data_IF_944551707803
#
_entry.id   IF_944551707803
#
_cell.length_a   1.000
_cell.length_b   1.000
_cell.length_c   1.000
_cell.angle_alpha   90.00
_cell.angle_beta   90.00
_cell.angle_gamma   90.00
#
_symmetry.space_group_name_H-M   'P 1'
#
loop_
_entity.id
_entity.type
_entity.pdbx_description
1 polymer ?
#
# COMPACT_ATOMS: atom_id res chain seq x y z
N UNK A 1 63.45 -57.58 35.81
CA UNK A 1 62.18 -57.73 35.85
C UNK A 1 61.27 -57.81 34.45
N UNK A 2 61.20 -58.88 33.51
CA UNK A 2 60.28 -59.23 33.97
C UNK A 2 59.01 -58.62 32.80
N UNK A 3 58.21 -58.66 32.07
CA UNK A 3 57.95 -60.11 30.79
C UNK A 3 56.75 -59.78 29.95
N UNK A 4 56.75 -60.35 29.09
CA UNK A 4 55.81 -60.94 28.30
C UNK A 4 54.34 -59.62 28.26
N UNK A 5 54.03 -59.57 27.03
CA UNK A 5 52.91 -60.47 26.28
C UNK A 5 51.23 -60.44 26.39
N UNK A 6 50.92 -60.34 25.58
CA UNK A 6 49.63 -60.95 25.16
C UNK A 6 48.35 -60.76 25.26
N UNK A 7 47.35 -60.32 24.97
CA UNK A 7 46.28 -60.61 24.28
C UNK A 7 45.03 -60.02 25.35
N UNK A 8 43.78 -60.27 25.48
CA UNK A 8 42.98 -60.33 24.14
C UNK A 8 41.28 -60.03 24.95
N UNK A 9 40.57 -59.29 23.99
CA UNK A 9 39.07 -59.75 24.07
C UNK A 9 38.34 -59.43 25.52
N UNK A 10 36.74 -58.99 25.74
CA UNK A 10 36.00 -59.44 24.67
C UNK A 10 34.78 -58.54 26.10
N UNK A 11 33.66 -58.71 25.07
CA UNK A 11 32.44 -58.82 25.86
C UNK A 11 31.93 -57.43 26.34
N UNK A 12 30.47 -57.22 25.86
CA UNK A 12 28.81 -56.96 26.30
C UNK A 12 28.58 -55.67 26.59
N UNK A 13 27.47 -54.63 26.59
CA UNK A 13 26.31 -54.95 25.47
C UNK A 13 25.98 -53.80 25.62
N UNK A 14 25.20 -53.28 24.52
CA UNK A 14 23.92 -52.21 24.14
C UNK A 14 23.46 -51.79 23.41
N UNK A 15 22.88 -52.25 22.29
CA UNK A 15 21.81 -51.52 21.33
C UNK A 15 21.62 -49.67 21.17
N UNK A 16 21.80 -49.29 19.82
CA UNK A 16 20.99 -48.61 19.31
C UNK A 16 21.36 -47.78 17.65
N UNK A 17 20.98 -48.74 16.81
CA UNK A 17 21.03 -47.66 15.36
C UNK A 17 20.24 -46.22 15.66
N UNK A 18 20.43 -45.03 15.45
CA UNK A 18 19.53 -43.94 14.97
C UNK A 18 20.63 -43.06 14.35
N UNK A 19 21.85 -43.36 13.31
CA UNK A 19 21.88 -42.36 12.29
C UNK A 19 21.14 -42.06 11.22
N UNK A 20 20.07 -40.71 12.21
CA UNK A 20 18.63 -40.23 11.58
C UNK A 20 19.54 -39.27 10.46
N UNK A 21 19.95 -39.80 9.08
CA UNK A 21 19.90 -38.58 7.94
C UNK A 21 18.58 -38.04 8.04
N UNK A 22 18.50 -37.48 7.89
CA UNK A 22 17.52 -35.61 7.93
C UNK A 22 18.00 -35.57 6.69
N UNK A 23 17.12 -36.32 5.56
CA UNK A 23 17.18 -35.92 4.34
C UNK A 23 15.67 -34.87 4.05
N UNK A 24 16.12 -33.34 4.92
CA UNK A 24 15.18 -32.42 4.30
C UNK A 24 14.98 -31.90 3.38
N UNK A 25 15.01 -32.22 2.06
CA UNK A 25 14.30 -32.08 0.87
C UNK A 25 13.19 -31.22 1.08
N UNK A 26 13.07 -29.65 1.37
CA UNK A 26 12.48 -28.72 1.45
C UNK A 26 11.53 -28.18 -0.07
N UNK A 27 10.94 -29.03 -0.02
CA UNK A 27 9.75 -28.59 -1.14
C UNK A 27 9.14 -27.18 -1.15
N UNK A 28 10.11 -26.31 -2.10
CA UNK A 28 9.82 -25.02 -1.83
C UNK A 28 8.02 -25.12 -2.23
N UNK A 29 7.17 -24.19 -1.67
CA UNK A 29 5.95 -24.29 -2.01
C UNK A 29 5.84 -23.11 -2.81
N UNK A 30 5.03 -23.90 -4.35
CA UNK A 30 5.26 -22.98 -5.42
C UNK A 30 3.37 -22.90 -5.23
N UNK A 31 3.68 -21.43 -5.59
CA UNK A 31 1.76 -20.80 -5.60
C UNK A 31 1.94 -20.02 -6.78
N UNK A 32 0.58 -20.75 -7.39
CA UNK A 32 -0.07 -19.70 -8.70
C UNK A 32 -1.48 -19.92 -8.62
N UNK A 33 -1.87 -19.05 -9.17
CA UNK A 33 -3.40 -18.64 -9.48
C UNK A 33 -4.22 -19.78 -9.38
N UNK A 34 -4.09 -21.08 -9.51
CA UNK A 34 -4.75 -22.30 -9.91
C UNK A 34 -4.36 -23.06 -8.56
N UNK A 35 -3.48 -22.85 -7.66
CA UNK A 35 -3.77 -23.55 -6.66
C UNK A 35 -3.61 -23.19 -5.15
N UNK A 36 -3.63 -21.30 -5.07
CA UNK A 36 -3.69 -20.91 -4.20
C UNK A 36 -4.43 -21.16 -2.83
N UNK A 37 -6.02 -21.28 -3.26
CA UNK A 37 -6.85 -21.31 -2.60
C UNK A 37 -6.98 -22.92 -1.53
N UNK A 38 -6.29 -23.46 -2.79
CA UNK A 38 -6.58 -24.98 -2.01
C UNK A 38 -5.33 -24.85 -0.90
N UNK A 39 -4.30 -24.35 -1.52
CA UNK A 39 -3.17 -24.19 -0.28
C UNK A 39 -3.55 -23.53 1.13
N UNK A 40 -4.28 -22.52 1.01
CA UNK A 40 -4.70 -21.85 1.87
C UNK A 40 -5.87 -22.25 2.32
N UNK A 41 -6.28 -23.34 2.29
CA UNK A 41 -7.31 -24.28 3.14
C UNK A 41 -6.29 -25.68 3.66
N UNK A 42 -5.83 -26.17 2.99
CA UNK A 42 -4.83 -26.82 3.32
C UNK A 42 -3.61 -25.97 5.16
N UNK A 43 -3.49 -24.95 4.20
CA UNK A 43 -2.54 -24.28 5.36
C UNK A 43 -3.63 -23.83 6.83
N UNK A 44 -4.72 -23.88 6.50
CA UNK A 44 -5.98 -23.53 7.60
C UNK A 44 -5.90 -24.83 7.96
N UNK A 45 -6.16 -26.11 7.67
CA UNK A 45 -6.53 -27.58 8.58
C UNK A 45 -5.25 -27.36 8.98
N UNK A 46 -3.97 -27.57 8.76
CA UNK A 46 -2.82 -28.06 9.04
C UNK A 46 -1.96 -26.87 10.26
N UNK A 47 -3.27 -25.82 10.08
CA UNK A 47 -1.95 -24.61 11.18
C UNK A 47 -0.92 -24.14 10.47
N UNK A 48 -0.29 -24.58 9.33
CA UNK A 48 1.14 -23.92 9.18
C UNK A 48 1.17 -22.83 8.55
N UNK A 49 1.90 -21.70 9.54
CA UNK A 49 2.06 -20.57 9.52
C UNK A 49 2.98 -20.49 8.37
N UNK A 50 3.84 -20.83 7.99
CA UNK A 50 4.71 -20.03 6.73
C UNK A 50 4.15 -20.14 5.27
N UNK A 51 2.82 -21.23 5.03
CA UNK A 51 2.28 -21.19 4.31
C UNK A 51 1.18 -19.50 4.07
N UNK A 52 0.73 -19.54 4.89
CA UNK A 52 0.14 -18.66 4.91
C UNK A 52 0.85 -16.72 4.58
N UNK A 53 2.04 -17.07 5.21
CA UNK A 53 3.08 -15.89 4.93
C UNK A 53 3.47 -15.97 2.91
N UNK A 54 4.19 -17.20 3.00
CA UNK A 54 3.89 -17.53 1.28
C UNK A 54 3.11 -16.85 0.47
N UNK A 55 1.85 -17.10 0.96
CA UNK A 55 0.53 -16.48 0.54
C UNK A 55 0.48 -15.32 0.05
N UNK A 56 0.39 -14.75 1.32
CA UNK A 56 0.07 -13.22 1.58
C UNK A 56 1.14 -12.58 0.79
N UNK A 57 2.43 -13.16 0.87
CA UNK A 57 3.65 -12.20 -0.22
C UNK A 57 2.95 -12.40 -1.96
N UNK A 58 2.69 -13.95 -1.84
CA UNK A 58 1.64 -14.14 -3.40
C UNK A 58 0.95 -13.26 -3.72
N UNK A 59 0.13 -13.29 -3.18
CA UNK A 59 -1.00 -12.18 -2.83
C UNK A 59 -0.68 -10.87 -3.67
N UNK A 60 0.10 -10.40 -2.49
CA UNK A 60 0.58 -8.92 -2.57
C UNK A 60 1.17 -8.62 -3.78
N UNK A 61 1.95 -9.17 -4.04
CA UNK A 61 2.95 -8.82 -4.75
C UNK A 61 2.05 -8.87 -6.34
N UNK A 62 1.33 -10.01 -6.70
CA UNK A 62 0.65 -10.47 -7.55
C UNK A 62 -0.89 -9.57 -8.05
N UNK A 63 -1.33 -8.73 -7.30
CA UNK A 63 -2.74 -8.47 -6.63
C UNK A 63 -3.34 -7.72 -7.38
N UNK A 64 -2.17 -7.25 -9.05
CA UNK A 64 -2.75 -6.45 -9.95
C UNK A 64 -3.61 -6.98 -11.37
N UNK A 65 -2.57 -8.69 -10.76
CA UNK A 65 -3.14 -9.75 -11.90
C UNK A 65 -5.02 -9.92 -11.56
N UNK A 66 -5.27 -9.88 -10.22
CA UNK A 66 -6.06 -10.11 -10.10
C UNK A 66 -7.36 -9.60 -8.27
N UNK A 67 -6.77 -8.33 -8.31
CA UNK A 67 -7.06 -7.77 -7.03
C UNK A 67 -7.92 -7.89 -5.91
N UNK A 68 -9.26 -8.82 -6.64
CA UNK A 68 -10.50 -8.68 -6.21
C UNK A 68 -10.57 -10.30 -5.29
N UNK A 69 -9.39 -11.19 -6.62
CA UNK A 69 -9.34 -12.36 -6.29
C UNK A 69 -8.34 -12.09 -4.57
N UNK A 70 -7.33 -11.44 -4.66
CA UNK A 70 -6.38 -11.26 -3.62
C UNK A 70 -7.15 -10.79 -2.40
N UNK A 71 -7.88 -9.69 -2.51
CA UNK A 71 -8.93 -9.08 -1.29
C UNK A 71 -9.53 -9.83 -1.25
N UNK A 72 -10.45 -10.71 -1.77
CA UNK A 72 -11.00 -11.74 -1.04
C UNK A 72 -10.35 -13.01 -0.15
N UNK A 73 -9.32 -13.37 -0.81
CA UNK A 73 -8.73 -14.71 -0.23
C UNK A 73 -7.94 -13.67 1.17
N UNK A 74 -7.56 -12.57 1.14
CA UNK A 74 -6.95 -11.86 2.36
C UNK A 74 -7.79 -11.47 3.68
N UNK A 75 -8.91 -11.33 2.94
CA UNK A 75 -9.79 -11.12 3.81
C UNK A 75 -10.18 -12.12 4.99
N UNK A 76 -10.90 -13.42 4.13
CA UNK A 76 -11.51 -15.07 4.83
C UNK A 76 -9.90 -15.04 5.31
N UNK A 77 -8.83 -15.22 4.77
CA UNK A 77 -7.70 -15.87 5.12
C UNK A 77 -6.70 -15.15 6.58
N UNK A 78 -7.12 -13.61 6.46
CA UNK A 78 -6.60 -12.71 7.77
C UNK A 78 -5.31 -12.25 7.39
N UNK A 79 -4.69 -12.45 5.84
CA UNK A 79 -3.63 -12.24 5.06
C UNK A 79 -3.15 -10.65 4.99
N UNK A 80 -2.61 -9.86 5.99
CA UNK A 80 -2.66 -8.25 6.44
C UNK A 80 -2.10 -7.49 5.17
N UNK A 81 -0.79 -8.50 4.32
CA UNK A 81 -0.37 -7.30 3.66
C UNK A 81 -0.74 -7.85 1.60
N UNK A 82 -1.57 -8.54 1.65
CA UNK A 82 -2.60 -9.00 0.56
C UNK A 82 -3.34 -8.19 0.82
N UNK A 83 -3.80 -7.95 1.80
CA UNK A 83 -5.33 -7.19 2.06
C UNK A 83 -5.07 -6.09 2.12
N UNK A 84 -4.00 -5.08 2.53
CA UNK A 84 -3.71 -3.68 2.56
C UNK A 84 -3.33 -3.30 0.47
N UNK A 85 -2.18 -4.24 0.19
CA UNK A 85 -2.03 -3.92 -1.23
C UNK A 85 -3.15 -4.16 -1.79
N UNK A 86 -4.41 -5.22 -2.24
CA UNK A 86 -5.29 -5.54 -2.49
C UNK A 86 -6.15 -4.77 -2.82
N UNK A 87 -6.44 -3.91 -1.92
CA UNK A 87 -7.67 -2.96 -0.84
C UNK A 87 -7.27 -1.54 -2.04
N UNK A 88 -6.36 -0.85 -2.17
CA UNK A 88 -5.28 -0.10 -3.21
C UNK A 88 -6.13 0.43 -4.26
N UNK A 89 -6.15 -1.21 -4.78
CA UNK A 89 -6.61 -1.16 -6.48
C UNK A 89 -8.15 -1.29 -6.47
N UNK A 90 -8.51 -1.48 -5.16
CA UNK A 90 -10.32 -2.07 -5.03
C UNK A 90 -11.12 -0.35 -5.03
N UNK A 91 -10.48 0.28 -3.94
CA UNK A 91 -10.25 1.62 -3.77
C UNK A 91 -10.69 2.58 -4.80
N UNK A 92 -9.42 1.92 -6.12
CA UNK A 92 -9.30 3.30 -7.00
C UNK A 92 -10.15 3.22 -7.82
N UNK A 93 -10.89 2.30 -8.05
CA UNK A 93 -11.93 1.45 -9.09
C UNK A 93 -13.22 0.78 -8.43
N UNK A 94 -13.67 1.41 -7.57
CA UNK A 94 -14.72 0.20 -6.00
C UNK A 94 -15.98 0.61 -6.95
N UNK A 95 -16.17 1.54 -7.29
CA UNK A 95 -17.21 1.37 -8.56
C UNK A 95 -17.56 0.34 -9.99
N UNK A 96 -16.67 0.19 -10.12
CA UNK A 96 -16.09 -1.22 -10.75
C UNK A 96 -16.24 -2.92 -9.87
N UNK A 97 -15.66 -2.77 -9.32
CA UNK A 97 -15.44 -3.83 -8.40
C UNK A 97 -16.48 -4.40 -7.95
N UNK A 98 -17.04 -2.87 -7.19
CA UNK A 98 -18.89 -3.37 -6.28
C UNK A 98 -19.86 -4.65 -7.31
N UNK A 99 -19.68 -3.37 -8.67
CA UNK A 99 -20.67 -4.77 -9.36
C UNK A 99 -20.23 -6.24 -9.78
N UNK A 100 -18.83 -6.46 -9.40
CA UNK A 100 -18.63 -8.01 -9.83
C UNK A 100 -19.21 -9.20 -8.91
N UNK A 101 -19.59 -10.26 -9.12
CA UNK A 101 -20.04 -11.11 -8.60
C UNK A 101 -19.38 -11.39 -7.33
N UNK A 102 -17.89 -11.69 -7.77
CA UNK A 102 -17.11 -12.08 -6.39
C UNK A 102 -17.26 -11.19 -5.29
N UNK A 103 -17.23 -9.82 -5.34
CA UNK A 103 -17.84 -9.10 -4.23
C UNK A 103 -18.30 -9.51 -3.20
N UNK A 104 -19.26 -10.30 -3.87
CA UNK A 104 -20.89 -10.24 -2.45
C UNK A 104 -19.93 -11.42 -1.30
N UNK A 105 -18.80 -12.09 -1.72
CA UNK A 105 -17.96 -13.37 -1.11
C UNK A 105 -16.73 -12.70 -0.25
N UNK A 106 -17.00 -11.24 -0.29
CA UNK A 106 -16.55 -10.13 0.90
C UNK A 106 -17.29 -10.43 2.23
N UNK A 107 -16.38 -10.44 3.11
CA UNK A 107 -17.04 -10.21 4.69
C UNK A 107 -17.75 -8.44 4.84
N UNK A 108 -19.04 -8.95 5.76
CA UNK A 108 -19.30 -7.46 5.59
C UNK A 108 -18.58 -6.50 6.50
N UNK A 109 -17.47 -6.94 7.55
CA UNK A 109 -16.54 -5.49 7.37
C UNK A 109 -15.76 -5.15 6.69
N UNK A 110 -15.33 -6.07 5.89
CA UNK A 110 -14.43 -5.78 4.50
C UNK A 110 -14.86 -4.69 3.73
N UNK A 111 -16.44 -4.79 2.98
CA UNK A 111 -17.55 -4.25 2.72
C UNK A 111 -17.33 -3.01 3.03
N UNK A 112 -17.61 -2.81 4.61
CA UNK A 112 -18.35 -1.57 5.30
C UNK A 112 -16.67 -0.94 5.51
N UNK A 113 -15.27 -1.22 5.22
CA UNK A 113 -14.65 -0.32 5.64
C UNK A 113 -13.93 -0.05 4.10
N UNK A 114 -14.13 -0.99 3.17
CA UNK A 114 -13.75 -0.52 1.74
C UNK A 114 -14.71 1.00 1.16
N UNK A 115 -16.11 0.54 1.67
CA UNK A 115 -17.13 2.24 1.59
C UNK A 115 -16.46 3.24 2.91
N UNK A 116 -16.42 3.22 3.86
CA UNK A 116 -16.24 4.33 4.67
C UNK A 116 -14.81 4.75 4.39
N UNK A 117 -13.78 4.23 3.95
CA UNK A 117 -12.67 4.89 3.14
C UNK A 117 -12.62 5.50 2.29
N UNK A 118 -13.62 5.08 1.41
CA UNK A 118 -13.54 5.60 0.20
C UNK A 118 -14.57 6.84 0.19
N UNK A 119 -15.80 6.98 1.04
CA UNK A 119 -16.30 7.77 1.63
C UNK A 119 -15.60 9.14 2.40
N UNK A 120 -14.72 8.64 3.05
CA UNK A 120 -13.80 9.56 3.99
C UNK A 120 -13.04 10.26 3.05
N UNK A 121 -12.00 9.70 2.48
CA UNK A 121 -11.36 10.48 1.14
C UNK A 121 -12.24 11.67 0.17
N UNK A 122 -13.33 11.05 -0.15
CA UNK A 122 -14.71 12.35 -1.37
C UNK A 122 -15.00 13.19 -0.02
N UNK A 123 -14.97 12.96 0.95
CA UNK A 123 -15.47 13.79 1.56
C UNK A 123 -14.58 14.83 2.28
N UNK A 124 -13.05 14.40 2.71
CA UNK A 124 -11.78 15.22 2.45
C UNK A 124 -11.50 15.92 1.45
N UNK A 125 -11.82 15.73 0.32
CA UNK A 125 -11.00 16.41 -0.97
C UNK A 125 -12.64 17.38 -0.87
N UNK A 126 -13.63 17.44 -0.29
CA UNK A 126 -14.78 18.37 -0.42
C UNK A 126 -14.41 19.32 0.92
N UNK A 127 -13.62 19.27 2.01
CA UNK A 127 -13.17 20.09 2.80
C UNK A 127 -12.41 20.74 2.34
N UNK A 128 -11.45 20.35 1.77
CA UNK A 128 -9.98 20.76 0.70
C UNK A 128 -10.43 21.74 0.18
N UNK A 129 -11.44 21.68 -0.55
CA UNK A 129 -11.88 22.60 -2.02
C UNK A 129 -12.67 23.57 -0.90
N UNK A 130 -13.80 23.46 -0.04
CA UNK A 130 -14.25 24.53 0.83
C UNK A 130 -13.06 25.62 1.12
N UNK A 131 -11.86 24.65 1.93
CA UNK A 131 -11.04 25.96 2.43
C UNK A 131 -10.83 26.35 1.50
N UNK A 132 -10.31 26.34 0.49
CA UNK A 132 -9.53 27.00 -0.68
C UNK A 132 -10.79 28.01 -1.43
N UNK A 133 -12.39 27.90 -1.43
CA UNK A 133 -13.09 28.92 -1.61
C UNK A 133 -12.79 29.92 -1.27
N UNK A 134 -12.72 29.78 0.12
CA UNK A 134 -13.12 30.39 1.24
C UNK A 134 -11.59 31.11 1.31
N UNK A 135 -10.44 31.46 0.18
CA UNK A 135 -9.13 31.83 0.35
C UNK A 135 -8.70 31.58 1.73
N UNK A 136 -9.09 30.29 2.26
CA UNK A 136 -7.75 30.51 3.51
C UNK A 136 -6.44 29.75 3.29
N UNK A 137 -5.71 29.37 1.94
CA UNK A 137 -4.77 28.85 1.27
C UNK A 137 -3.54 30.05 2.29
N UNK A 138 -3.64 31.29 2.93
CA UNK A 138 -3.15 32.41 3.46
C UNK A 138 -2.00 32.06 3.79
N UNK A 139 -1.96 31.09 4.57
CA UNK A 139 -0.74 30.53 5.63
C UNK A 139 0.15 29.95 5.16
N UNK A 140 0.48 29.75 4.04
CA UNK A 140 1.82 28.94 3.44
C UNK A 140 3.06 29.76 3.89
N UNK A 141 3.10 30.13 5.69
CA UNK A 141 4.32 31.05 6.38
C UNK A 141 5.74 30.30 6.39
N UNK A 142 6.00 29.53 5.29
CA UNK A 142 7.39 28.58 5.24
C UNK A 142 7.96 28.77 4.37
N UNK A 143 8.05 29.32 3.84
CA UNK A 143 9.55 29.20 2.50
C UNK A 143 9.63 30.80 2.08
N UNK A 144 10.76 31.37 2.93
CA UNK A 144 11.72 32.24 2.70
C UNK A 144 12.04 32.68 1.12
N UNK A 145 11.23 33.15 0.39
CA UNK A 145 11.67 33.64 -1.26
C UNK A 145 12.61 35.03 -0.83
N UNK A 146 13.43 34.77 -1.59
CA UNK A 146 14.34 36.00 -1.06
C UNK A 146 14.45 36.75 -2.35
N UNK A 147 13.60 36.98 -2.85
CA UNK A 147 13.15 38.03 -4.22
C UNK A 147 12.52 38.95 -4.32
N UNK A 148 12.97 39.91 -4.83
CA UNK A 148 11.59 40.99 -5.12
C UNK A 148 10.49 41.70 -5.44
N UNK A 149 9.72 40.04 -5.48
CA UNK A 149 7.80 40.35 -5.24
C UNK A 149 7.78 40.68 -4.16
N UNK A 150 7.35 41.47 -4.09
CA UNK A 150 6.04 41.77 -2.63
C UNK A 150 5.61 40.96 -2.03
N UNK A 151 6.06 39.99 -0.75
CA UNK A 151 5.26 38.72 -0.20
C UNK A 151 4.12 38.89 -0.29
N UNK A 152 3.59 39.65 -0.46
CA UNK A 152 1.65 39.70 -0.86
C UNK A 152 1.07 38.91 -2.05
N UNK A 153 1.82 39.50 -2.77
CA UNK A 153 2.35 39.15 -4.69
C UNK A 153 2.26 37.64 -5.02
N UNK A 154 2.91 37.30 -3.57
CA UNK A 154 3.64 35.86 -3.85
C UNK A 154 2.78 35.33 -3.50
N UNK A 155 2.11 35.37 -2.35
CA UNK A 155 1.13 34.58 -1.52
C UNK A 155 -0.14 34.51 -2.36
N UNK A 156 -0.44 35.61 -3.12
CA UNK A 156 -1.92 35.55 -3.88
C UNK A 156 -1.08 34.71 -5.16
N UNK A 157 -0.65 34.46 -6.23
CA UNK A 157 0.04 33.65 -7.19
C UNK A 157 0.07 32.46 -6.69
N UNK A 158 0.50 31.72 -5.70
CA UNK A 158 0.98 30.64 -5.03
C UNK A 158 -0.92 29.92 -4.85
N UNK A 159 -1.96 30.99 -3.61
CA UNK A 159 -3.18 31.05 -3.36
C UNK A 159 -3.95 30.54 -5.10
N UNK A 160 -3.54 31.14 -5.98
CA UNK A 160 -4.46 30.76 -6.92
C UNK A 160 -4.25 29.53 -7.69
N UNK A 161 -2.64 29.03 -7.59
CA UNK A 161 -2.68 27.81 -8.43
C UNK A 161 -3.32 26.68 -7.82
N UNK A 162 -2.44 26.59 -6.38
CA UNK A 162 -3.50 25.62 -5.60
C UNK A 162 -4.92 25.80 -5.99
N UNK A 163 -5.47 26.56 -6.35
CA UNK A 163 -7.17 26.75 -6.83
C UNK A 163 -7.50 26.46 -7.86
N UNK A 164 -6.76 26.65 -8.68
CA UNK A 164 -6.37 25.80 -9.55
C UNK A 164 -6.37 24.71 -10.23
N UNK A 165 -5.41 23.70 -9.52
CA UNK A 165 -5.28 22.69 -9.86
C UNK A 165 -6.31 21.65 -8.36
N UNK A 166 -6.94 21.82 -7.78
CA UNK A 166 -8.37 21.70 -7.15
C UNK A 166 -9.48 21.69 -8.29
N UNK A 167 -9.36 23.03 -8.30
CA UNK A 167 -11.06 22.86 -9.37
C UNK A 167 -10.37 22.07 -10.82
N UNK A 168 -9.41 22.17 -11.05
CA UNK A 168 -9.34 21.02 -12.10
C UNK A 168 -9.66 19.88 -11.96
N UNK A 169 -9.28 19.20 -10.84
CA UNK A 169 -9.55 17.94 -10.11
C UNK A 169 -11.11 17.79 -10.04
N UNK A 170 -11.87 18.64 -9.01
CA UNK A 170 -13.46 18.14 -9.30
C UNK A 170 -14.13 18.84 -10.43
N UNK A 171 -13.86 19.28 -11.75
CA UNK A 171 -14.52 19.30 -12.92
C UNK A 171 -14.21 18.06 -13.56
N UNK A 172 -13.51 17.69 -13.74
CA UNK A 172 -12.45 16.51 -14.51
C UNK A 172 -13.53 15.28 -14.48
N UNK A 173 -14.24 14.99 -13.73
CA UNK A 173 -14.90 13.37 -13.39
C UNK A 173 -14.31 12.29 -13.03
N UNK A 174 -12.78 12.84 -12.98
CA UNK A 174 -11.88 11.78 -12.53
C UNK A 174 -12.54 11.03 -11.06
N UNK A 175 -13.08 10.12 -11.05
CA UNK A 175 -13.42 9.27 -9.95
C UNK A 175 -12.00 8.21 -9.06
N UNK A 176 -11.10 8.18 -9.85
CA UNK A 176 -9.55 7.31 -9.14
C UNK A 176 -9.31 8.42 -8.39
N UNK A 177 -8.78 7.89 -6.85
CA UNK A 177 -8.12 8.30 -6.21
C UNK A 177 -6.63 8.89 -6.35
N UNK A 178 -5.76 7.85 -7.08
CA UNK A 178 -4.76 7.85 -7.14
C UNK A 178 -4.77 9.11 -8.40
N UNK A 179 -5.44 8.83 -9.37
CA UNK A 179 -5.15 10.27 -10.56
C UNK A 179 -5.60 11.43 -10.10
N UNK A 180 -6.74 11.37 -9.02
CA UNK A 180 -7.21 12.70 -8.35
C UNK A 180 -5.36 13.28 -7.59
N UNK A 181 -4.88 12.07 -6.73
CA UNK A 181 -3.87 12.19 -6.34
C UNK A 181 -2.53 12.90 -7.14
N UNK A 182 -2.07 12.28 -8.04
CA UNK A 182 -1.66 12.56 -9.57
C UNK A 182 -1.95 13.73 -10.02
N UNK A 183 -2.70 14.52 -10.28
CA UNK A 183 -3.64 15.27 -10.76
C UNK A 183 -2.85 16.89 -9.66
N UNK A 184 -3.33 16.74 -8.51
CA UNK A 184 -3.11 17.67 -7.21
C UNK A 184 -1.78 18.31 -7.12
N UNK A 185 -0.81 16.94 -7.31
CA UNK A 185 0.40 16.77 -6.99
C UNK A 185 1.63 17.04 -8.24
N UNK A 186 0.77 17.16 -9.24
CA UNK A 186 1.77 17.36 -10.00
C UNK A 186 1.91 18.75 -10.35
N UNK A 187 3.40 18.84 -11.10
CA UNK A 187 4.29 20.27 -11.10
C UNK A 187 3.22 20.89 -12.36
N UNK A 188 3.34 22.35 -12.52
CA UNK A 188 2.40 22.59 -13.93
C UNK A 188 3.73 22.95 -14.42
N UNK A 189 3.44 22.58 -15.85
CA UNK A 189 4.32 22.93 -17.14
C UNK A 189 4.60 24.37 -17.28
N UNK A 190 5.67 24.62 -16.24
CA UNK A 190 6.23 26.20 -16.56
C UNK A 190 6.54 26.24 -18.21
N UNK A 191 6.05 27.80 -18.84
CA UNK A 191 7.13 28.25 -20.00
C UNK A 191 8.85 28.36 -19.82
N UNK A 192 9.15 27.74 -20.73
CA UNK A 192 10.81 28.16 -20.55
C UNK A 192 11.33 29.46 -19.58
N UNK A 193 10.67 30.45 -19.60
CA UNK A 193 11.34 31.95 -19.50
C UNK A 193 11.57 32.18 -17.75
N UNK A 194 10.89 31.26 -16.63
CA UNK A 194 10.41 31.92 -15.44
C UNK A 194 11.49 30.47 -14.34
N UNK A 195 12.42 30.03 -14.81
CA UNK A 195 13.34 28.83 -13.54
C UNK A 195 14.13 28.47 -13.19
N UNK A 196 14.06 29.91 -12.01
CA UNK A 196 15.13 30.08 -11.56
C UNK A 196 14.28 30.17 -9.56
N UNK A 197 13.07 30.38 -9.64
CA UNK A 197 12.39 30.79 -8.92
C UNK A 197 11.36 29.79 -8.49
N UNK A 198 10.89 29.18 -9.38
CA UNK A 198 9.91 28.58 -9.53
C UNK A 198 10.13 27.19 -8.64
N UNK A 199 11.42 26.40 -8.69
CA UNK A 199 10.88 25.09 -7.89
C UNK A 199 10.69 25.43 -6.75
N UNK A 200 11.13 26.23 -5.85
CA UNK A 200 10.62 26.17 -4.41
C UNK A 200 9.09 26.73 -3.90
N UNK A 201 8.43 27.15 -5.42
CA UNK A 201 7.48 27.51 -4.90
C UNK A 201 6.56 26.53 -5.48
N UNK A 202 6.84 25.57 -6.68
CA UNK A 202 6.13 23.78 -6.44
C UNK A 202 6.47 23.14 -5.45
N UNK A 203 7.51 23.08 -5.05
CA UNK A 203 7.52 22.14 -3.48
C UNK A 203 6.74 22.60 -2.05
N UNK A 204 7.05 24.06 -2.39
CA UNK A 204 6.03 24.38 -1.13
C UNK A 204 4.59 24.33 -1.07
N UNK A 205 4.12 24.33 -2.91
CA UNK A 205 3.02 23.84 -2.66
C UNK A 205 2.51 22.55 -2.57
N UNK A 206 3.11 21.62 -3.15
CA UNK A 206 3.20 20.11 -3.05
C UNK A 206 2.77 19.69 -1.57
N UNK A 207 3.79 20.45 -1.15
CA UNK A 207 4.04 19.84 0.54
C UNK A 207 3.03 20.54 1.71
N UNK A 208 2.39 21.27 0.99
CA UNK A 208 1.04 21.93 1.61
C UNK A 208 -0.15 21.07 0.91
N UNK A 209 -0.44 20.59 0.28
CA UNK A 209 -0.97 19.98 -0.74
C UNK A 209 -1.47 18.42 -0.21
N UNK A 210 0.07 18.33 0.28
CA UNK A 210 0.15 16.57 0.60
C UNK A 210 -0.22 16.98 2.60
N UNK A 211 0.05 17.72 3.01
CA UNK A 211 -0.29 17.93 4.39
C UNK A 211 -1.93 18.28 4.52
N UNK A 212 -2.37 18.61 3.52
CA UNK A 212 -4.05 18.69 3.55
C UNK A 212 -4.50 17.35 3.11
N UNK A 213 -3.96 16.75 1.98
CA UNK A 213 -4.24 15.15 1.69
C UNK A 213 -4.62 14.35 3.08
N UNK A 214 -3.19 14.91 3.62
CA UNK A 214 -3.16 13.48 4.80
C UNK A 214 -3.99 13.81 5.53
N UNK A 215 -4.36 14.73 5.71
CA UNK A 215 -4.91 15.59 7.42
C UNK A 215 -6.56 15.32 6.84
N UNK A 216 -6.96 15.78 5.77
CA UNK A 216 -8.30 15.59 5.52
C UNK A 216 -9.34 14.31 4.79
N UNK A 217 -8.16 13.80 3.57
CA UNK A 217 -8.38 12.64 3.16
C UNK A 217 -7.83 10.76 4.01
N UNK A 218 -6.74 11.46 4.98
CA UNK A 218 -6.31 10.10 5.54
C UNK A 218 -4.92 9.50 4.72
N UNK A 219 -4.66 8.73 5.34
CA UNK A 219 -2.83 8.19 4.51
C UNK A 219 -2.77 7.57 3.22
N UNK A 220 -2.43 8.01 2.37
CA UNK A 220 -1.97 7.20 0.92
C UNK A 220 -0.56 6.70 0.83
N UNK A 221 0.15 5.60 -0.20
CA UNK A 221 0.79 4.91 -0.74
C UNK A 221 1.11 4.14 -1.40
N UNK A 222 2.23 4.24 -2.55
CA UNK A 222 2.33 3.54 -3.62
C UNK A 222 2.37 1.80 -3.68
N UNK A 223 2.21 1.30 -4.46
CA UNK A 223 1.69 -0.04 -4.77
C UNK A 223 3.28 -0.51 -4.10
N UNK A 224 3.34 -1.77 -3.13
CA UNK A 224 4.65 -2.35 -2.83
C UNK A 224 5.21 -2.35 -4.12
N UNK A 225 4.91 -3.36 -5.01
CA UNK A 225 5.41 -3.56 -6.31
C UNK A 225 5.82 -2.49 -7.53
N UNK A 226 5.98 -1.43 -6.90
CA UNK A 226 5.93 0.03 -7.72
C UNK A 226 6.79 0.91 -6.77
N UNK A 227 7.57 0.66 -5.60
CA UNK A 227 7.99 1.27 -4.74
C UNK A 227 9.58 1.90 -5.60
N UNK A 228 10.46 0.58 -6.09
CA UNK A 228 11.31 1.19 -6.86
C UNK A 228 10.94 1.91 -8.14
N UNK A 229 9.62 1.96 -8.89
CA UNK A 229 9.47 3.26 -10.05
C UNK A 229 9.77 4.02 -9.91
N UNK A 230 10.37 5.09 -10.67
CA UNK A 230 10.47 6.35 -10.93
C UNK A 230 9.33 7.18 -10.71
N UNK A 231 8.53 6.80 -11.70
CA UNK A 231 6.86 6.74 -11.47
C UNK A 231 6.14 6.22 -10.79
N UNK A 232 5.29 6.52 -9.83
CA UNK A 232 4.71 5.41 -8.77
C UNK A 232 2.92 6.39 -8.84
N UNK A 233 2.35 5.78 -8.71
CA UNK A 233 0.68 6.58 -8.36
C UNK A 233 0.93 6.14 -6.92
N UNK A 234 0.30 6.96 -6.47
CA UNK A 234 -0.43 6.60 -5.22
C UNK A 234 -1.74 6.42 -4.92
N UNK A 235 -2.24 5.39 -3.67
CA UNK A 235 -3.24 5.12 -3.13
C UNK A 235 -3.97 5.07 -2.34
N UNK A 236 -5.39 5.39 -1.67
CA UNK A 236 -5.50 4.85 -0.81
C UNK A 236 -5.75 3.42 0.03
N UNK A 237 -5.84 3.34 0.74
CA UNK A 237 -6.19 1.54 2.01
C UNK A 237 -6.92 1.94 2.61
N UNK A 238 -6.96 0.31 3.00
CA UNK A 238 -7.21 -0.31 4.51
C UNK A 238 -6.33 -1.25 5.01
N UNK A 239 -6.35 -1.34 6.05
CA UNK A 239 -5.22 -2.03 6.75
C UNK A 239 -6.70 -3.19 7.60
N UNK A 240 -5.89 -4.70 7.96
CA UNK A 240 -6.84 -5.48 8.55
C UNK A 240 -6.64 -5.52 10.22
N UNK A 241 -7.73 -5.33 10.78
CA UNK A 241 -7.58 -4.73 12.27
C UNK A 241 -7.63 -5.83 12.76
N UNK A 242 -6.23 -6.44 13.11
CA UNK A 242 -5.80 -7.81 13.87
C UNK A 242 -6.08 -7.87 15.55
N UNK A 243 -7.14 -6.94 15.70
CA UNK A 243 -7.09 -6.51 17.18
C UNK A 243 -8.42 -6.86 17.48
N UNK A 244 -9.70 -7.23 16.70
CA UNK A 244 -10.90 -7.37 16.82
C UNK A 244 -11.44 -8.57 16.76
N UNK A 245 -10.96 -9.74 17.58
CA UNK A 245 -11.45 -11.06 18.29
C UNK A 245 -10.35 -11.32 19.21
#
# INVERSE_FOLDING_TARGET
LQSQQLNQRSHLQLRSDSTITTTKTTNKLVLNWSNIEQELILAEKGKTIEAFLVADSFLAERCKDDPLKSFRLSDKYNLPKSYKESSKLILDNLNVYRRKDEFKFLSEQAKSALYERRWEFDQGLKEIYSFVKRGKCGSLRHHNCGGIVSRFQHHELVGREIKNRISAVLVSQITAPSKILAALLRNPKQPKHQQSNSASMCAGINEWIEKKLLKHCGKFEPLECERIRIIRDFYIYIELDLLAK
#
